data_IF_972318665052
#
_entry.id   IF_972318665052
#
_cell.length_a   1.000
_cell.length_b   1.000
_cell.length_c   1.000
_cell.angle_alpha   90.00
_cell.angle_beta   90.00
_cell.angle_gamma   90.00
#
_symmetry.space_group_name_H-M   'P 1'
#
loop_
_entity.id
_entity.type
_entity.pdbx_description
1 polymer ?
#
# COMPACT_ATOMS: atom_id res chain seq x y z
N UNK A 1 2.78 2.65 -11.20
CA UNK A 1 3.17 1.77 -9.81
C UNK A 1 4.59 2.07 -10.24
N UNK A 2 4.88 2.19 -8.66
CA UNK A 2 6.75 1.75 -9.05
C UNK A 2 6.86 1.56 -6.92
N UNK A 3 7.22 0.26 -6.90
CA UNK A 3 8.26 -0.50 -5.33
C UNK A 3 8.88 -0.22 -5.05
N UNK A 4 9.63 0.83 -4.07
CA UNK A 4 10.78 1.78 -4.03
C UNK A 4 11.42 0.31 -2.97
N UNK A 5 10.59 -0.19 -2.01
CA UNK A 5 11.05 -1.15 -1.23
C UNK A 5 11.14 -2.39 -1.75
N UNK A 6 10.47 -2.81 -2.60
CA UNK A 6 10.31 -4.08 -4.06
C UNK A 6 9.36 -4.76 -2.98
N UNK A 7 9.70 -6.07 -2.46
CA UNK A 7 8.78 -6.84 -1.71
C UNK A 7 8.66 -7.19 -0.63
N UNK A 8 9.44 -6.35 0.36
CA UNK A 8 10.01 -6.58 1.73
C UNK A 8 8.39 -6.11 2.34
N UNK A 9 7.92 -6.53 3.00
CA UNK A 9 6.77 -5.91 4.28
C UNK A 9 7.08 -6.31 5.96
N UNK A 10 6.33 -5.59 6.38
CA UNK A 10 6.27 -6.16 7.64
C UNK A 10 5.20 -7.21 8.11
N UNK A 11 4.31 -7.31 7.15
CA UNK A 11 3.16 -8.39 7.00
C UNK A 11 3.19 -9.80 6.51
N UNK A 12 2.95 -10.72 6.97
CA UNK A 12 2.83 -12.09 6.15
C UNK A 12 1.83 -12.66 5.69
N UNK A 13 0.72 -12.21 4.84
CA UNK A 13 -0.24 -12.40 4.40
C UNK A 13 -0.52 -13.74 3.89
N UNK A 14 -0.95 -14.47 4.11
CA UNK A 14 -0.88 -15.80 2.81
C UNK A 14 -1.49 -15.75 1.99
N UNK A 15 -2.15 -14.98 1.57
CA UNK A 15 -2.41 -14.57 -0.12
C UNK A 15 -1.17 -14.46 -0.95
N UNK A 16 0.03 -13.76 0.03
CA UNK A 16 0.69 -12.40 -1.10
C UNK A 16 1.87 -13.12 -1.70
N UNK A 17 1.31 -13.09 -3.10
CA UNK A 17 2.29 -13.11 -3.64
C UNK A 17 3.76 -12.58 -4.16
N UNK A 18 4.27 -11.58 -3.09
CA UNK A 18 5.46 -11.11 -2.93
C UNK A 18 6.08 -11.82 -1.52
N UNK A 19 5.23 -12.93 -1.31
CA UNK A 19 6.36 -13.58 -0.01
C UNK A 19 7.54 -14.37 -0.63
N UNK A 20 7.03 -15.24 -1.59
CA UNK A 20 8.51 -16.10 -2.26
C UNK A 20 9.55 -15.15 -2.40
N UNK A 21 9.00 -13.56 -3.61
CA UNK A 21 10.04 -12.59 -3.76
C UNK A 21 10.95 -12.00 -3.07
N UNK A 22 10.66 -12.32 -1.66
CA UNK A 22 11.90 -11.83 -0.68
C UNK A 22 12.49 -12.43 -0.48
N UNK A 23 12.23 -13.57 -1.17
CA UNK A 23 13.82 -14.88 -1.25
C UNK A 23 14.46 -14.23 -2.62
N UNK A 24 14.33 -13.47 -3.30
CA UNK A 24 15.56 -13.17 -4.66
C UNK A 24 15.92 -11.71 -4.15
N UNK A 25 16.16 -11.22 -2.82
CA UNK A 25 16.42 -10.30 -2.60
C UNK A 25 17.73 -10.97 -1.66
N UNK A 26 18.65 -11.18 -1.91
CA UNK A 26 20.27 -11.17 -1.20
C UNK A 26 20.16 -10.41 0.51
N UNK A 27 20.50 -11.15 1.46
CA UNK A 27 20.51 -10.47 2.61
C UNK A 27 21.81 -9.60 2.95
N UNK A 28 21.75 -8.82 1.66
CA UNK A 28 22.80 -7.53 1.86
C UNK A 28 21.77 -5.84 2.03
N UNK A 29 21.94 -5.51 2.75
CA UNK A 29 21.89 -3.90 3.40
C UNK A 29 21.07 -2.73 2.99
N UNK A 30 20.37 -3.50 1.90
CA UNK A 30 19.23 -2.27 1.43
C UNK A 30 18.60 -2.27 0.55
N UNK A 31 17.25 -2.93 1.57
CA UNK A 31 16.14 -2.74 -0.16
C UNK A 31 15.38 -2.09 -0.57
N UNK A 32 16.06 -0.81 -0.15
CA UNK A 32 15.12 0.10 -0.83
C UNK A 32 15.67 0.81 -2.23
N UNK A 33 15.01 1.24 -3.04
CA UNK A 33 15.34 2.07 -4.04
C UNK A 33 16.60 3.02 -3.98
N UNK A 34 17.56 3.04 -4.50
CA UNK A 34 19.09 3.66 -4.07
C UNK A 34 18.57 5.05 -4.51
N UNK A 35 19.11 6.40 -3.92
CA UNK A 35 18.96 7.58 -4.07
C UNK A 35 18.86 8.42 -5.44
N UNK A 36 20.16 7.52 -5.88
CA UNK A 36 20.18 7.67 -7.56
C UNK A 36 19.46 7.31 -8.83
N UNK A 37 18.93 6.13 -8.83
CA UNK A 37 18.01 5.47 -8.90
C UNK A 37 16.73 5.61 -9.07
N UNK A 38 16.03 6.27 -7.86
CA UNK A 38 15.17 6.96 -7.61
C UNK A 38 14.96 8.65 -8.07
N UNK A 39 15.78 9.24 -8.42
CA UNK A 39 15.60 10.48 -9.04
C UNK A 39 15.45 10.24 -10.86
N UNK A 40 16.54 9.58 -11.15
CA UNK A 40 16.44 9.14 -12.44
C UNK A 40 15.01 8.90 -13.13
N UNK A 41 14.25 7.59 -11.85
CA UNK A 41 12.94 7.57 -12.05
C UNK A 41 11.77 8.03 -12.49
N UNK A 42 11.94 9.50 -11.18
CA UNK A 42 11.14 10.28 -10.81
C UNK A 42 11.29 10.98 -12.24
N UNK A 43 12.73 11.76 -12.81
CA UNK A 43 12.70 12.57 -14.06
C UNK A 43 12.00 11.81 -15.20
N UNK A 44 12.19 11.24 -15.41
CA UNK A 44 12.03 9.80 -16.21
C UNK A 44 10.27 10.07 -16.73
N UNK A 45 10.10 9.77 -15.62
CA UNK A 45 8.58 9.54 -15.37
C UNK A 45 7.85 10.54 -15.59
N UNK A 46 8.43 11.91 -15.23
CA UNK A 46 7.46 13.00 -15.22
C UNK A 46 7.99 13.01 -16.77
N UNK A 47 9.06 13.19 -17.45
CA UNK A 47 9.15 13.35 -18.63
C UNK A 47 8.07 12.72 -19.64
N UNK A 48 8.27 11.33 -19.95
CA UNK A 48 7.63 10.43 -20.46
C UNK A 48 5.75 10.58 -20.61
N UNK A 49 5.40 11.49 -19.14
CA UNK A 49 4.10 11.94 -19.22
C UNK A 49 3.47 12.83 -19.32
N UNK A 50 2.27 12.60 -20.52
CA UNK A 50 2.13 13.99 -21.52
C UNK A 50 1.36 14.48 -20.80
N UNK A 51 0.39 14.15 -19.76
CA UNK A 51 -0.84 14.89 -19.22
C UNK A 51 -0.61 15.75 -18.46
N UNK A 52 -1.17 17.08 -17.87
CA UNK A 52 -0.74 17.86 -16.90
C UNK A 52 -1.05 17.61 -15.45
N UNK A 53 -0.97 16.68 -15.41
CA UNK A 53 -1.27 15.69 -14.01
C UNK A 53 -0.56 14.45 -14.05
N UNK A 54 0.78 14.64 -13.51
CA UNK A 54 1.59 13.48 -13.39
C UNK A 54 1.38 13.02 -12.05
N UNK A 55 0.83 11.28 -12.30
CA UNK A 55 0.58 10.62 -11.39
C UNK A 55 1.60 9.54 -10.38
N UNK A 56 2.13 9.93 -9.23
CA UNK A 56 3.18 8.51 -8.58
C UNK A 56 2.08 7.62 -7.93
N UNK A 57 2.43 6.31 -7.83
CA UNK A 57 1.69 5.41 -6.72
C UNK A 57 2.73 4.91 -6.58
N UNK A 58 2.69 5.18 -5.71
CA UNK A 58 3.99 4.22 -4.74
C UNK A 58 3.17 2.93 -3.66
N UNK A 59 3.86 2.12 -3.81
CA UNK A 59 3.59 0.77 -3.49
C UNK A 59 4.89 -0.65 -3.34
N UNK A 60 4.41 -1.39 -3.06
CA UNK A 60 6.11 -2.37 -2.95
C UNK A 60 5.40 -3.69 -1.72
N UNK A 61 6.00 -4.11 -0.80
CA UNK A 61 5.41 -4.96 0.02
C UNK A 61 4.96 -4.01 1.13
N UNK A 62 5.67 -3.37 1.82
CA UNK A 62 5.17 -2.16 3.27
C UNK A 62 5.86 -0.59 2.35
N UNK A 63 5.07 -0.26 1.74
CA UNK A 63 6.10 1.32 1.46
C UNK A 63 6.55 2.14 2.64
N UNK A 64 5.38 2.06 3.59
CA UNK A 64 5.98 3.13 5.39
C UNK A 64 6.74 2.57 5.86
N UNK A 65 7.72 1.60 5.40
CA UNK A 65 8.86 0.74 5.94
C UNK A 65 9.61 1.59 5.94
N UNK A 66 9.96 2.42 4.58
CA UNK A 66 11.04 3.74 4.13
C UNK A 66 10.80 4.88 4.98
N UNK A 67 9.86 5.15 5.96
CA UNK A 67 10.29 6.13 6.78
C UNK A 67 9.67 7.31 6.48
N UNK A 68 9.19 8.76 6.80
CA UNK A 68 8.73 9.69 6.14
C UNK A 68 9.89 10.23 5.41
N UNK A 69 11.14 10.20 5.98
CA UNK A 69 12.46 10.93 5.49
C UNK A 69 12.68 10.73 3.49
N UNK A 70 12.48 9.10 3.41
CA UNK A 70 12.36 8.97 2.31
C UNK A 70 11.77 9.87 1.38
N UNK A 71 9.95 10.02 1.68
CA UNK A 71 8.80 10.38 1.11
C UNK A 71 9.09 11.95 1.16
N UNK A 72 9.64 12.36 2.04
CA UNK A 72 9.94 13.72 1.96
C UNK A 72 11.34 14.12 0.49
N UNK A 73 11.94 13.52 0.78
CA UNK A 73 13.31 13.21 -0.14
C UNK A 73 13.08 12.63 -1.57
N UNK A 74 11.56 11.86 -1.61
CA UNK A 74 11.07 11.87 -3.25
C UNK A 74 10.08 13.17 -3.80
N UNK A 75 9.68 13.94 -2.38
CA UNK A 75 9.52 15.39 -2.98
C UNK A 75 9.91 16.41 -3.48
N UNK A 76 11.20 16.42 -2.75
CA UNK A 76 12.75 17.59 -3.11
C UNK A 76 12.80 17.31 -4.64
N UNK A 77 13.11 15.97 -4.95
CA UNK A 77 13.22 15.44 -6.50
C UNK A 77 12.40 15.79 -7.35
N UNK A 78 11.02 15.29 -6.67
CA UNK A 78 10.26 16.09 -7.80
C UNK A 78 9.51 17.42 -7.96
N UNK A 79 10.18 18.44 -6.96
CA UNK A 79 9.98 19.52 -6.77
C UNK A 79 11.23 20.05 -7.97
N UNK A 80 12.29 19.17 -8.12
CA UNK A 80 13.66 19.57 -8.72
C UNK A 80 13.15 19.62 -10.23
N UNK A 81 12.63 18.74 -10.89
CA UNK A 81 11.91 18.07 -11.76
C UNK A 81 10.82 18.38 -12.32
N UNK A 82 10.03 18.84 -11.92
CA UNK A 82 8.96 19.44 -12.08
C UNK A 82 8.90 20.48 -13.21
N UNK A 83 8.04 20.63 -14.34
CA UNK A 83 8.17 21.48 -15.39
C UNK A 83 7.34 22.54 -15.00
N UNK A 84 7.15 24.00 -15.51
CA UNK A 84 6.16 24.50 -15.33
C UNK A 84 4.75 24.31 -15.49
N UNK A 85 3.77 25.10 -14.66
CA UNK A 85 2.13 24.41 -15.28
C UNK A 85 1.93 23.08 -14.91
N UNK A 86 2.60 22.05 -14.68
CA UNK A 86 2.27 20.88 -14.34
C UNK A 86 1.99 20.31 -12.37
N UNK A 87 1.31 19.73 -12.45
CA UNK A 87 1.04 19.43 -11.17
C UNK A 87 1.71 17.71 -11.19
N UNK A 88 1.89 17.76 -9.86
CA UNK A 88 2.48 16.05 -9.67
C UNK A 88 1.04 15.60 -7.86
N UNK A 89 0.90 14.57 -8.23
CA UNK A 89 0.27 14.12 -7.45
C UNK A 89 0.41 12.67 -7.00
N UNK A 90 1.05 12.12 -5.71
CA UNK A 90 1.24 11.24 -5.38
C UNK A 90 0.51 10.30 -4.33
N UNK A 91 0.08 9.09 -4.46
CA UNK A 91 -0.94 8.17 -4.17
C UNK A 91 0.59 7.25 -3.16
N UNK A 92 -0.15 6.47 -2.15
CA UNK A 92 0.36 5.51 -1.71
C UNK A 92 -0.81 4.41 -0.91
N UNK A 93 -0.15 2.92 -1.33
CA UNK A 93 -1.00 2.28 -0.97
C UNK A 93 -0.19 1.04 0.10
N UNK A 94 -0.72 0.95 1.93
CA UNK A 94 -0.18 0.56 2.84
C UNK A 94 -0.97 -0.24 3.17
N UNK A 95 -0.73 -1.16 3.94
CA UNK A 95 -1.45 -2.16 5.24
C UNK A 95 -1.99 -1.47 6.05
N UNK A 96 -1.45 -0.02 6.52
CA UNK A 96 -1.41 0.70 7.56
C UNK A 96 -1.30 0.42 8.89
N UNK A 97 -0.25 -0.39 9.19
CA UNK A 97 0.28 -1.22 10.70
C UNK A 97 1.01 -0.08 11.15
N UNK A 98 2.09 0.56 10.14
CA UNK A 98 2.60 1.64 10.74
C UNK A 98 2.33 3.00 10.57
N UNK A 99 1.23 3.20 10.48
CA UNK A 99 0.57 4.95 10.21
C UNK A 99 0.81 5.20 11.90
N UNK A 100 0.74 6.31 12.31
CA UNK A 100 0.74 7.13 13.47
C UNK A 100 0.08 8.28 12.89
N UNK A 101 0.39 9.18 13.54
CA UNK A 101 -0.33 10.80 13.70
C UNK A 101 0.86 11.84 12.72
N UNK A 102 2.16 11.23 12.70
CA UNK A 102 3.47 12.10 12.13
C UNK A 102 3.46 11.48 11.26
N UNK A 103 2.58 10.28 10.41
CA UNK A 103 2.61 9.62 8.87
C UNK A 103 1.34 10.37 8.60
N UNK A 104 -0.03 10.73 9.35
CA UNK A 104 -0.85 11.40 8.95
C UNK A 104 -1.12 12.75 8.98
N UNK A 105 0.10 13.67 9.50
CA UNK A 105 0.57 14.75 9.33
C UNK A 105 1.06 15.18 8.00
N UNK A 106 2.02 14.35 7.81
CA UNK A 106 2.62 14.51 6.16
C UNK A 106 2.31 14.41 5.44
N UNK A 107 1.24 13.19 5.37
CA UNK A 107 0.19 12.52 4.41
C UNK A 107 -0.94 13.84 3.71
N UNK A 108 -1.38 14.10 4.89
CA UNK A 108 -2.56 15.19 5.03
C UNK A 108 -1.52 17.00 4.03
N UNK A 109 -0.74 16.97 4.77
CA UNK A 109 0.10 18.06 4.49
C UNK A 109 0.63 18.10 3.00
N UNK A 110 1.26 17.25 2.54
CA UNK A 110 1.71 16.79 1.58
C UNK A 110 0.56 16.38 0.09
N UNK A 111 -0.86 16.20 0.75
CA UNK A 111 -1.33 15.85 -0.27
C UNK A 111 -1.75 14.54 -1.12
N UNK A 112 -1.45 13.05 0.10
CA UNK A 112 -1.37 12.12 -0.61
C UNK A 112 -2.18 11.76 -0.76
N UNK A 113 -2.81 11.04 -1.64
CA UNK A 113 -3.93 9.87 -1.78
C UNK A 113 -3.69 8.83 -1.31
N UNK A 114 -4.22 7.80 -0.67
CA UNK A 114 -4.07 6.76 0.44
C UNK A 114 -5.12 6.01 0.20
N UNK A 115 -4.40 4.73 -0.13
CA UNK A 115 -4.91 3.31 -0.41
C UNK A 115 -4.94 2.97 0.92
N UNK A 116 -5.69 2.12 1.78
CA UNK A 116 -5.67 1.21 3.06
C UNK A 116 -6.60 -0.15 2.51
N UNK A 117 -5.46 -1.24 2.88
CA UNK A 117 -5.48 -2.45 2.58
C UNK A 117 -6.12 -2.98 3.85
N UNK A 118 -7.46 -3.76 3.34
CA UNK A 118 -8.62 -4.04 4.42
C UNK A 118 -9.53 -5.09 4.32
N UNK A 119 -9.53 -6.13 4.31
CA UNK A 119 -10.60 -7.90 3.84
C UNK A 119 -11.87 -7.88 4.33
N UNK A 120 -12.35 -7.16 4.99
CA UNK A 120 -13.62 -6.86 5.70
C UNK A 120 -13.37 -6.89 7.92
N UNK A 121 -14.41 -7.33 8.21
CA UNK A 121 -14.18 -7.50 9.25
C UNK A 121 -13.49 -8.13 10.26
N UNK A 122 -12.95 -8.48 11.48
CA UNK A 122 -11.68 -8.88 12.17
C UNK A 122 -11.20 -10.34 12.16
N UNK A 123 -12.39 -11.52 11.95
CA UNK A 123 -12.03 -12.42 11.67
C UNK A 123 -11.87 -12.75 9.94
N UNK A 124 -12.28 -12.37 9.19
CA UNK A 124 -11.81 -12.42 7.62
C UNK A 124 -10.35 -11.86 7.70
N UNK A 125 -10.20 -10.22 7.94
CA UNK A 125 -9.17 -10.20 7.80
C UNK A 125 -7.71 -10.31 8.76
N UNK A 126 -8.21 -10.75 9.63
CA UNK A 126 -7.23 -11.50 10.62
C UNK A 126 -6.83 -13.10 10.26
N UNK A 127 -7.80 -13.52 9.29
CA UNK A 127 -7.30 -14.70 8.75
C UNK A 127 -6.50 -14.93 8.17
N UNK A 128 -6.07 -13.98 7.04
CA UNK A 128 -4.77 -13.53 6.01
C UNK A 128 -3.96 -13.02 6.25
N UNK A 129 -4.06 -11.68 6.71
CA UNK A 129 -3.55 -10.39 7.26
C UNK A 129 -3.13 -10.70 8.82
N UNK A 130 -1.54 -11.12 8.72
CA UNK A 130 -0.96 -11.62 10.26
C UNK A 130 0.72 -10.49 9.59
N UNK A 131 1.49 -10.52 11.30
CA UNK A 131 2.28 -10.16 11.35
C UNK A 131 3.13 -10.99 10.86
N UNK A 132 4.53 -11.06 10.69
CA UNK A 132 5.43 -12.06 10.59
C UNK A 132 5.33 -13.11 11.92
N UNK A 133 5.08 -12.76 12.74
CA UNK A 133 4.66 -13.83 14.27
C UNK A 133 3.40 -14.22 14.07
N UNK A 134 2.90 -14.05 12.90
CA UNK A 134 1.04 -14.93 13.00
C UNK A 134 0.09 -13.97 14.27
N UNK A 135 0.11 -12.78 14.48
CA UNK A 135 -0.41 -11.89 15.22
C UNK A 135 -1.51 -10.78 14.39
N UNK A 136 -2.22 -10.99 14.70
CA UNK A 136 -3.98 -10.09 14.07
C UNK A 136 -3.24 -8.71 13.90
N UNK A 137 -3.75 -8.35 13.04
CA UNK A 137 -3.25 -6.87 12.26
C UNK A 137 -4.47 -5.88 12.76
N UNK A 138 -5.89 -6.37 12.38
CA UNK A 138 -7.29 -5.43 11.92
C UNK A 138 -6.93 -4.50 12.72
N UNK A 139 -6.77 -4.56 14.42
CA UNK A 139 -6.90 -3.48 15.40
C UNK A 139 -6.05 -1.87 14.57
N UNK A 140 -4.75 -2.24 14.27
CA UNK A 140 -3.73 -1.88 13.73
C UNK A 140 -4.37 -0.72 12.69
N UNK A 141 -5.33 -1.63 11.80
CA UNK A 141 -5.48 -0.81 10.44
C UNK A 141 -6.74 0.01 10.83
N UNK A 142 -7.76 -0.49 11.74
CA UNK A 142 -8.65 -0.08 12.49
C UNK A 142 -8.45 1.39 12.49
N UNK A 143 -6.99 1.08 13.67
CA UNK A 143 -6.51 2.61 14.22
C UNK A 143 -6.29 3.72 13.10
N UNK A 144 -5.74 3.11 12.18
CA UNK A 144 -4.91 4.13 10.78
C UNK A 144 -5.98 4.60 10.02
N UNK A 145 -7.27 3.63 9.59
CA UNK A 145 -8.42 3.90 9.19
C UNK A 145 -9.11 5.55 10.31
N UNK A 146 -9.10 5.64 11.30
CA UNK A 146 -9.63 6.17 12.28
C UNK A 146 -8.78 7.82 12.26
N UNK A 147 -7.70 7.10 12.46
CA UNK A 147 -6.61 8.81 12.17
C UNK A 147 -6.82 9.44 10.70
N UNK A 148 -6.71 8.44 9.84
CA UNK A 148 -7.41 9.23 8.21
C UNK A 148 -8.46 10.17 8.06
N UNK A 149 -9.51 9.48 9.15
CA UNK A 149 -10.51 10.49 9.39
C UNK A 149 -10.16 11.59 9.66
N UNK A 150 -9.71 11.73 11.30
CA UNK A 150 -9.52 12.46 12.50
C UNK A 150 -8.50 13.78 11.32
N UNK A 151 -7.55 13.47 10.93
CA UNK A 151 -6.60 14.37 9.84
C UNK A 151 -7.19 14.77 8.54
N UNK A 152 -8.56 14.00 8.12
CA UNK A 152 -9.09 14.49 7.28
C UNK A 152 -8.72 14.16 5.08
N UNK A 153 -7.81 12.77 5.47
CA UNK A 153 -7.04 12.39 4.37
C UNK A 153 -8.11 11.43 3.56
N UNK A 154 -7.74 11.65 2.61
CA UNK A 154 -8.99 10.67 1.70
C UNK A 154 -8.30 9.60 1.69
N UNK A 155 -9.07 7.94 2.06
CA UNK A 155 -8.96 7.23 1.78
C UNK A 155 -9.68 6.36 0.79
N UNK A 156 -9.04 5.73 0.11
CA UNK A 156 -9.92 4.67 0.04
C UNK A 156 -9.20 3.16 0.36
N UNK A 157 -10.20 2.14 0.39
CA UNK A 157 -10.03 0.79 0.81
C UNK A 157 -10.12 -0.14 -0.30
N UNK A 158 -9.38 -1.07 0.09
CA UNK A 158 -8.65 -2.13 -1.17
C UNK A 158 -9.12 -3.26 -0.12
N UNK A 159 -10.26 -4.39 -0.63
CA UNK A 159 -10.27 -5.70 -0.42
C UNK A 159 -9.80 -6.42 -1.42
N UNK A 160 -8.80 -7.88 -0.80
CA UNK A 160 -8.69 -9.00 -1.75
C UNK A 160 -9.61 -9.57 -1.43
N UNK A 161 -10.32 -10.19 -2.24
CA UNK A 161 -11.32 -11.25 -2.52
C UNK A 161 -10.55 -12.54 -2.22
N UNK A 162 -10.85 -13.33 -1.55
CA UNK A 162 -10.51 -14.38 -1.21
C UNK A 162 -11.51 -15.75 -0.86
N UNK A 163 -11.05 -16.46 -0.50
CA UNK A 163 -11.99 -18.13 -0.54
C UNK A 163 -12.69 -17.64 0.98
N UNK A 164 -12.57 -17.06 1.89
CA UNK A 164 -13.27 -16.93 3.08
C UNK A 164 -14.52 -15.79 2.87
N UNK A 165 -13.80 -14.45 2.38
CA UNK A 165 -14.65 -13.49 2.34
C UNK A 165 -15.69 -13.22 1.05
N UNK A 166 -15.46 -13.87 -0.13
CA UNK A 166 -16.30 -14.39 -1.34
C UNK A 166 -17.67 -14.70 -0.52
N UNK A 167 -17.91 -15.50 0.30
CA UNK A 167 -18.45 -16.77 0.88
C UNK A 167 -20.04 -15.70 2.13
N UNK A 168 -19.43 -14.85 2.36
CA UNK A 168 -19.92 -13.61 3.32
C UNK A 168 -19.88 -12.14 2.78
N UNK A 169 -20.56 -11.96 1.45
CA UNK A 169 -20.79 -10.84 0.32
C UNK A 169 -21.61 -9.74 0.65
N UNK A 170 -22.25 -9.97 1.70
CA UNK A 170 -23.48 -8.91 2.42
C UNK A 170 -22.74 -8.66 3.83
N UNK A 171 -22.29 -9.22 4.59
CA UNK A 171 -21.09 -9.26 5.79
C UNK A 171 -19.98 -8.12 5.09
N UNK A 172 -18.95 -8.65 4.45
CA UNK A 172 -18.43 -7.88 3.56
C UNK A 172 -18.46 -6.22 3.26
N UNK A 173 -19.05 -6.27 2.72
CA UNK A 173 -20.27 -4.61 2.04
C UNK A 173 -20.75 -4.04 3.12
N UNK A 174 -21.73 -4.76 4.38
CA UNK A 174 -22.07 -3.78 5.23
C UNK A 174 -20.31 -3.73 6.53
N UNK A 175 -19.77 -4.08 6.34
CA UNK A 175 -18.48 -3.78 7.34
C UNK A 175 -18.28 -2.30 6.45
N UNK A 176 -17.53 -2.49 4.94
CA UNK A 176 -17.19 -0.93 4.39
C UNK A 176 -18.50 0.00 4.50
N UNK A 177 -19.37 -0.32 4.60
CA UNK A 177 -20.62 0.69 4.10
C UNK A 177 -20.38 1.38 5.92
N UNK A 178 -20.49 1.11 6.77
CA UNK A 178 -20.81 1.03 8.54
C UNK A 178 -19.13 1.93 8.64
N UNK A 179 -18.34 1.51 7.80
CA UNK A 179 -17.17 2.68 7.85
C UNK A 179 -16.85 3.58 7.65
N UNK A 180 -17.96 3.79 6.20
CA UNK A 180 -18.37 5.38 5.85
C UNK A 180 -17.29 5.38 4.13
N UNK A 181 -17.12 3.79 4.08
CA UNK A 181 -15.93 3.46 2.38
C UNK A 181 -16.62 4.86 1.47
N UNK A 182 -16.42 5.41 0.69
CA UNK A 182 -15.84 6.47 -0.11
C UNK A 182 -15.92 5.54 -1.76
N UNK A 183 -14.54 5.24 -1.43
CA UNK A 183 -13.99 4.45 -2.97
C UNK A 183 -13.93 3.16 -2.21
N UNK A 184 -14.20 1.99 -2.68
CA UNK A 184 -13.91 0.41 -2.64
C UNK A 184 -13.89 -0.28 -3.49
N UNK A 185 -12.74 -1.02 -3.66
CA UNK A 185 -11.81 -1.39 -4.58
C UNK A 185 -11.66 -2.70 -4.09
N UNK A 186 -12.57 -3.89 -4.72
CA UNK A 186 -12.34 -5.09 -4.81
C UNK A 186 -11.15 -5.72 -5.73
N UNK A 187 -10.33 -6.65 -5.15
CA UNK A 187 -9.59 -7.30 -6.11
C UNK A 187 -9.61 -8.78 -5.63
N UNK A 188 -9.87 -9.61 -6.84
CA UNK A 188 -9.74 -10.97 -6.49
C UNK A 188 -8.41 -11.60 -6.76
N UNK A 189 -8.71 -12.49 -6.29
CA UNK A 189 -7.10 -13.45 -5.60
C UNK A 189 -7.06 -14.09 -6.81
N UNK A 190 -5.72 -14.03 -7.39
CA UNK A 190 -5.15 -15.00 -8.81
C UNK A 190 -4.28 -15.50 -8.12
N UNK A 191 -4.38 -16.91 -7.86
CA UNK A 191 -3.39 -17.66 -7.62
C UNK A 191 -2.64 -18.29 -8.78
N UNK A 192 -1.26 -18.22 -9.09
CA UNK A 192 -0.54 -19.10 -9.89
C UNK A 192 -0.73 -20.33 -9.89
N UNK A 193 -0.90 -21.35 -10.67
CA UNK A 193 -0.48 -22.58 -10.53
C UNK A 193 0.51 -22.88 -10.90
N UNK A 194 1.59 -23.23 -9.68
CA UNK A 194 2.78 -23.35 -10.03
C UNK A 194 2.91 -24.51 -10.62
N UNK A 195 3.92 -25.28 -11.15
CA UNK A 195 4.73 -26.44 -11.89
C UNK A 195 4.42 -27.73 -10.32
N UNK A 196 4.98 -26.89 -9.04
CA UNK A 196 4.77 -28.09 -7.94
C UNK A 196 3.01 -27.52 -7.54
N UNK A 197 2.17 -28.47 -7.72
CA UNK A 197 0.63 -28.06 -7.01
C UNK A 197 0.90 -27.77 -5.72
N UNK A 198 -0.11 -25.99 -5.89
CA UNK A 198 -0.40 -26.17 -4.43
C UNK A 198 -1.70 -26.59 -4.48
N UNK A 199 -2.31 -28.04 -3.30
CA UNK A 199 -2.95 -28.74 -3.16
C UNK A 199 -4.28 -27.48 -2.99
N UNK A 200 -5.16 -27.40 -4.04
CA UNK A 200 -6.73 -26.87 -3.11
C UNK A 200 -6.69 -27.68 -1.63
N UNK A 201 -7.06 -26.06 -0.51
CA UNK A 201 -7.56 -26.77 0.22
C UNK A 201 -9.21 -25.57 0.34
#
# INVERSE_FOLDING_TARGET
>A
MVKPVGAICNLDCGYCYYLEKEELYPDSESHRMADDLLEIYIQQHIEACPEENVLFSWHGGEPTLLGIDYFRKILEIQKKHRPFGRKILNGIQTNGTLIDEEWCRFLATERFHVGLSIDGPSDLHNHYRVTKKAEATHKQVMRAHRLFKKFRIHCDLLCVINERNVRQPATVYRFFKELGAVYLQFLPLVNRRGEHGVQDE
#
